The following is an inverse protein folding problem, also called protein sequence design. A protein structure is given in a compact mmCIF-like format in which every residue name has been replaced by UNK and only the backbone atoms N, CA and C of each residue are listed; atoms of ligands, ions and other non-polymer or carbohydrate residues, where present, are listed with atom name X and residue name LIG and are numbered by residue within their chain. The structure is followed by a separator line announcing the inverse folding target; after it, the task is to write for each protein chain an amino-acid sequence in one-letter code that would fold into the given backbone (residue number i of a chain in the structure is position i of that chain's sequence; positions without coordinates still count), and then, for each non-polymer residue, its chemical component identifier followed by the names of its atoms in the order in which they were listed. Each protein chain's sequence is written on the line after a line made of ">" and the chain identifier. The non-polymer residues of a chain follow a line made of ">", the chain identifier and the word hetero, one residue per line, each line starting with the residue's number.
data_IF_102891269290
#
_entry.id   IF_102891269290
#
_cell.length_a   1.000
_cell.length_b   1.000
_cell.length_c   1.000
_cell.angle_alpha   90.00
_cell.angle_beta   90.00
_cell.angle_gamma   90.00
#
_symmetry.space_group_name_H-M   'P 1'
#
loop_
_entity.id
_entity.type
_entity.pdbx_description
1 polymer ?
#
# COMPACT_ATOMS: atom_id res chain seq x y z
N UNK A 1 -2.40 0.76 -32.06
CA UNK A 1 -2.33 0.22 -30.71
C UNK A 1 -2.46 1.54 -30.36
N UNK A 2 -2.64 2.61 -29.29
CA UNK A 2 -2.40 3.62 -28.35
C UNK A 2 -1.35 4.02 -27.97
N UNK A 3 -0.82 5.08 -27.90
CA UNK A 3 0.87 5.37 -27.22
C UNK A 3 0.28 5.33 -26.02
N UNK A 4 -0.87 5.56 -25.24
CA UNK A 4 -0.93 5.46 -23.74
C UNK A 4 -0.99 3.82 -23.39
N UNK A 5 -1.53 3.12 -24.36
CA UNK A 5 -1.80 1.95 -23.85
C UNK A 5 -0.30 0.80 -24.45
N UNK A 6 0.53 1.43 -25.04
CA UNK A 6 1.74 1.08 -25.63
C UNK A 6 2.54 1.05 -23.86
N UNK A 7 2.47 2.90 -23.40
CA UNK A 7 3.18 3.09 -22.20
C UNK A 7 2.72 2.40 -20.94
N UNK A 8 1.53 2.04 -20.83
CA UNK A 8 0.88 1.27 -19.54
C UNK A 8 1.78 -0.33 -19.18
N UNK A 9 1.58 -0.80 -20.62
CA UNK A 9 2.30 -2.29 -20.78
C UNK A 9 3.29 -2.20 -20.36
N UNK A 10 4.11 -1.37 -20.62
CA UNK A 10 6.20 -1.29 -20.33
C UNK A 10 6.04 -1.07 -18.89
N UNK A 11 5.62 -0.33 -17.98
CA UNK A 11 5.79 -0.04 -16.67
C UNK A 11 5.41 -1.28 -15.70
N UNK A 12 4.51 -2.40 -15.99
CA UNK A 12 3.95 -3.77 -15.42
C UNK A 12 5.08 -4.72 -15.81
N UNK A 13 5.82 -4.37 -16.78
CA UNK A 13 6.65 -5.46 -17.17
C UNK A 13 8.28 -5.04 -16.62
N UNK A 14 8.34 -3.24 -16.57
CA UNK A 14 9.60 -2.68 -16.02
C UNK A 14 9.43 -3.11 -14.48
N UNK A 15 8.04 -3.28 -13.62
CA UNK A 15 7.75 -3.51 -12.64
C UNK A 15 8.64 -5.35 -12.12
N UNK A 16 7.81 -6.06 -13.05
CA UNK A 16 8.76 -7.84 -12.77
C UNK A 16 9.97 -7.45 -12.89
N UNK A 17 10.76 -6.87 -13.65
CA UNK A 17 12.13 -6.49 -13.93
C UNK A 17 12.55 -6.22 -12.55
N UNK A 18 12.36 -4.88 -11.96
CA UNK A 18 12.78 -4.67 -10.65
C UNK A 18 12.09 -5.44 -9.69
N UNK A 19 11.23 -6.10 -9.26
CA UNK A 19 11.11 -7.04 -8.27
C UNK A 19 11.86 -8.16 -8.64
N UNK A 20 12.63 -9.02 -9.52
CA UNK A 20 13.51 -9.52 -9.51
C UNK A 20 15.05 -9.07 -9.10
N UNK A 21 15.34 -7.94 -9.56
CA UNK A 21 16.35 -7.13 -8.89
C UNK A 21 16.76 -6.80 -7.69
N UNK A 22 15.12 -6.91 -7.04
CA UNK A 22 15.49 -6.86 -5.17
C UNK A 22 15.93 -7.99 -4.97
N UNK A 23 15.72 -9.34 -5.10
CA UNK A 23 16.11 -10.49 -4.53
C UNK A 23 18.13 -10.51 -4.24
N UNK A 24 18.24 -9.65 -5.34
CA UNK A 24 19.90 -9.60 -5.82
C UNK A 24 20.68 -8.55 -5.42
N UNK A 25 19.63 -7.33 -5.64
CA UNK A 25 20.52 -5.88 -5.44
C UNK A 25 19.09 -4.85 -5.13
N UNK A 26 18.98 -5.09 -3.70
CA UNK A 26 18.01 -4.45 -2.74
C UNK A 26 17.87 -3.11 -3.80
N UNK A 27 19.01 -1.93 -3.44
CA UNK A 27 19.27 -0.92 -3.51
C UNK A 27 18.75 -0.43 -4.96
N UNK A 28 19.03 -1.10 -5.66
CA UNK A 28 18.83 -0.90 -7.34
C UNK A 28 17.38 -1.44 -7.85
N UNK A 29 17.15 -2.24 -7.02
CA UNK A 29 15.34 -2.86 -7.14
C UNK A 29 14.25 -1.54 -6.64
N UNK A 30 15.05 -1.09 -5.63
CA UNK A 30 13.87 0.27 -5.44
C UNK A 30 14.31 1.36 -6.20
N UNK A 31 15.40 1.48 -6.52
CA UNK A 31 15.13 2.55 -7.51
C UNK A 31 14.78 2.52 -8.62
N UNK A 32 14.40 1.01 -8.95
CA UNK A 32 13.51 0.64 -10.20
C UNK A 32 12.15 0.89 -10.37
N UNK A 33 11.83 0.64 -8.59
CA UNK A 33 10.50 1.11 -8.49
C UNK A 33 9.87 2.56 -7.96
N UNK A 34 10.88 3.17 -7.57
CA UNK A 34 10.95 4.83 -7.89
C UNK A 34 10.50 5.43 -9.11
N UNK A 35 11.45 4.69 -10.33
CA UNK A 35 11.27 5.65 -11.74
C UNK A 35 10.18 5.05 -12.08
N UNK A 36 9.46 3.71 -11.95
CA UNK A 36 8.14 3.26 -12.23
C UNK A 36 7.12 3.41 -11.71
N UNK A 37 6.87 4.15 -10.18
CA UNK A 37 6.29 5.10 -9.78
C UNK A 37 6.69 6.28 -10.37
N UNK A 38 7.57 6.98 -10.59
CA UNK A 38 7.37 8.73 -11.20
C UNK A 38 6.47 8.78 -12.34
N UNK A 39 6.61 7.04 -13.61
CA UNK A 39 6.22 7.32 -14.51
C UNK A 39 4.20 7.15 -14.27
N UNK A 40 3.70 6.61 -13.12
CA UNK A 40 2.72 6.52 -13.41
C UNK A 40 1.79 7.32 -13.01
N UNK A 41 0.19 7.30 -13.33
CA UNK A 41 -0.70 8.39 -13.07
C UNK A 41 -1.79 8.30 -11.95
N UNK A 42 -2.32 9.37 -11.38
CA UNK A 42 -3.32 8.98 -10.34
C UNK A 42 -4.46 8.44 -10.57
N UNK A 43 -5.00 6.86 -9.90
CA UNK A 43 -5.73 6.66 -10.42
C UNK A 43 -7.33 6.65 -10.73
N UNK A 44 -7.69 6.94 -12.30
CA UNK A 44 -8.82 7.38 -12.89
C UNK A 44 -10.18 6.36 -13.21
N UNK A 45 -11.09 6.33 -13.04
CA UNK A 45 -11.43 6.99 -12.05
C UNK A 45 -11.28 6.31 -11.01
N UNK A 46 -11.48 7.24 -9.69
CA UNK A 46 -11.29 6.58 -8.37
C UNK A 46 -11.27 5.43 -8.04
N UNK A 47 -10.41 4.48 -7.05
CA UNK A 47 -11.05 2.90 -6.69
C UNK A 47 -12.33 3.22 -6.34
N UNK A 48 -12.61 1.53 -6.36
CA UNK A 48 -13.84 1.09 -5.37
C UNK A 48 -13.76 -0.61 -5.96
N UNK A 49 -14.61 -1.09 -4.64
CA UNK A 49 -14.50 -2.41 -4.45
C UNK A 49 -12.96 -3.23 -3.96
N UNK A 50 -12.97 -4.26 -4.39
CA UNK A 50 -11.34 -5.29 -3.86
C UNK A 50 -10.33 -5.34 -4.39
N UNK A 51 -9.39 -4.87 -4.25
CA UNK A 51 -8.05 -4.94 -4.69
C UNK A 51 -7.47 -5.98 -3.59
N UNK A 52 -6.53 -6.87 -4.52
CA UNK A 52 -5.92 -7.95 -4.42
C UNK A 52 -4.50 -7.41 -3.93
N UNK A 53 -3.55 -7.44 -2.64
CA UNK A 53 -2.29 -7.17 -2.49
C UNK A 53 -1.22 -7.95 -2.85
N UNK A 54 0.05 -7.42 -3.01
CA UNK A 54 1.49 -8.02 -2.85
C UNK A 54 2.50 -7.24 -2.27
N UNK A 55 3.06 -7.54 -1.14
CA UNK A 55 4.35 -6.80 -0.72
C UNK A 55 5.63 -7.34 -1.86
N UNK A 56 5.78 -5.92 -1.93
CA UNK A 56 7.28 -6.14 -3.19
C UNK A 56 8.21 -5.97 -1.98
N UNK A 57 8.47 -5.19 -1.03
CA UNK A 57 9.96 -5.07 0.01
C UNK A 57 9.68 -3.49 0.75
N UNK A 58 10.46 -4.07 1.98
CA UNK A 58 10.84 -3.05 2.59
C UNK A 58 11.58 -2.34 2.59
N UNK A 59 11.83 -1.08 2.60
CA UNK A 59 12.85 -0.01 2.63
C UNK A 59 13.46 0.74 4.53
N UNK A 60 13.76 0.32 5.27
CA UNK A 60 13.89 -0.18 6.54
C UNK A 60 16.23 0.35 6.95
N UNK A 61 15.81 1.33 7.34
CA UNK A 61 17.51 1.73 7.37
C UNK A 61 17.72 0.91 8.77
N UNK A 62 18.89 0.13 8.33
CA UNK A 62 19.68 -1.23 9.20
C UNK A 62 19.55 -0.66 10.99
N UNK A 63 19.17 0.26 11.27
CA UNK A 63 19.75 1.26 13.09
C UNK A 63 17.86 0.77 13.53
N UNK A 64 16.99 0.24 13.07
CA UNK A 64 15.66 0.37 13.81
C UNK A 64 15.01 -1.19 13.74
N UNK A 65 16.10 -2.15 13.77
CA UNK A 65 16.03 -3.40 13.64
C UNK A 65 14.97 -3.85 14.53
N UNK A 66 14.28 -3.12 15.52
CA UNK A 66 13.04 -4.14 16.43
C UNK A 66 12.32 -3.42 16.05
N UNK A 67 12.10 -2.73 14.86
CA UNK A 67 10.69 -2.02 14.37
C UNK A 67 10.43 -2.92 13.02
N UNK A 68 11.57 -3.00 12.41
CA UNK A 68 11.88 -3.81 11.10
C UNK A 68 11.03 -5.72 11.52
N UNK A 69 10.67 -5.84 12.72
CA UNK A 69 10.22 -7.37 13.32
C UNK A 69 8.54 -7.05 13.33
N UNK A 70 8.03 -6.39 13.73
CA UNK A 70 6.03 -5.69 14.20
C UNK A 70 6.22 -5.37 12.87
N UNK A 71 7.15 -4.45 11.82
CA UNK A 71 5.95 -4.25 10.61
C UNK A 71 6.51 -5.30 9.80
N UNK A 72 7.30 -6.21 9.70
CA UNK A 72 7.06 -7.39 9.14
C UNK A 72 6.03 -8.51 9.46
N UNK A 73 6.03 -8.09 10.44
CA UNK A 73 4.62 -8.90 11.04
C UNK A 73 2.95 -8.47 10.80
N UNK A 74 3.34 -6.86 10.68
CA UNK A 74 1.83 -6.62 10.39
C UNK A 74 1.29 -6.51 8.70
N UNK A 75 2.52 -7.01 7.53
CA UNK A 75 2.13 -6.96 6.18
C UNK A 75 2.52 -8.13 6.19
N UNK A 76 2.76 -9.44 6.07
CA UNK A 76 2.91 -10.86 6.22
C UNK A 76 1.29 -11.25 5.84
N UNK A 77 0.13 -10.85 6.87
CA UNK A 77 -1.12 -11.37 7.50
C UNK A 77 -1.72 -10.26 6.12
N UNK A 78 -1.54 -9.42 5.27
CA UNK A 78 -2.20 -8.24 4.51
C UNK A 78 -2.01 -8.90 3.45
N UNK A 79 -2.96 -8.92 2.65
CA UNK A 79 -3.56 -9.48 1.79
C UNK A 79 -4.35 -8.87 0.13
N UNK A 80 -4.20 -7.14 1.04
CA UNK A 80 -4.80 -6.07 -0.14
C UNK A 80 -6.40 -4.92 0.69
N UNK A 81 -7.08 -4.23 -0.12
CA UNK A 81 -7.58 -3.00 0.11
C UNK A 81 -9.01 -3.42 -0.11
N UNK A 82 -10.07 -3.03 0.52
CA UNK A 82 -11.24 -2.47 -0.26
C UNK A 82 -11.55 -1.08 -0.63
N UNK A 83 -11.79 -0.27 -1.16
CA UNK A 83 -12.79 1.35 -1.58
C UNK A 83 -13.57 1.23 -1.44
N UNK A 84 -14.52 2.33 -1.42
CA UNK A 84 -15.33 2.66 -1.17
C UNK A 84 -15.69 4.24 -2.01
N UNK A 85 -15.56 4.40 -3.64
CA UNK A 85 -15.83 5.35 -3.87
C UNK A 85 -16.85 6.69 -3.67
N UNK A 86 -17.75 6.30 -3.04
CA UNK A 86 -18.87 7.53 -2.77
C UNK A 86 -18.24 7.89 -1.14
N UNK A 87 -17.94 7.60 -0.77
CA UNK A 87 -17.88 8.12 0.84
C UNK A 87 -16.14 8.21 0.87
N UNK A 88 -15.60 8.28 0.02
CA UNK A 88 -13.93 8.29 -0.10
C UNK A 88 -13.20 7.34 1.12
N UNK A 89 -13.85 5.95 1.23
CA UNK A 89 -13.18 5.49 2.25
C UNK A 89 -12.23 4.40 1.52
N UNK A 90 -11.84 3.22 2.68
CA UNK A 90 -11.45 2.07 2.52
C UNK A 90 -10.74 1.23 3.71
N UNK A 91 -10.64 -0.04 3.79
CA UNK A 91 -10.25 -0.80 5.04
C UNK A 91 -8.89 -1.62 4.18
N UNK A 92 -8.01 -1.96 5.19
CA UNK A 92 -7.43 -3.20 4.66
C UNK A 92 -7.46 -4.65 4.74
N UNK A 93 -7.49 -5.50 3.95
CA UNK A 93 -7.37 -6.89 4.04
C UNK A 93 -6.57 -7.85 4.56
N UNK A 94 -6.69 -8.57 5.89
CA UNK A 94 -5.54 -9.27 6.16
C UNK A 94 -6.29 -10.99 6.78
N UNK A 95 -5.89 -11.91 6.50
CA UNK A 95 -5.88 -13.42 7.23
C UNK A 95 -6.46 -13.04 7.96
N UNK A 96 -7.66 -14.27 8.19
CA UNK A 96 -8.04 -14.17 9.38
C UNK A 96 -6.86 -14.93 10.96
N UNK A 97 -5.54 -15.57 10.50
CA UNK A 97 -4.78 -16.06 11.24
C UNK A 97 -4.46 -14.95 12.22
N UNK A 98 -4.00 -13.92 10.94
CA UNK A 98 -3.22 -12.11 11.43
C UNK A 98 -4.13 -11.86 12.53
N UNK A 99 -5.43 -12.05 12.70
CA UNK A 99 -6.63 -11.61 13.75
C UNK A 99 -5.58 -11.68 15.30
N UNK A 100 -5.33 -12.71 15.25
CA UNK A 100 -4.35 -13.12 16.74
C UNK A 100 -3.06 -12.32 17.18
N UNK A 101 -2.37 -11.72 15.61
CA UNK A 101 -0.98 -11.55 15.98
C UNK A 101 -1.56 -9.66 15.55
N UNK A 102 -2.42 -9.43 15.14
CA UNK A 102 -3.03 -7.93 15.36
C UNK A 102 -3.59 -7.69 16.46
N UNK A 103 -4.61 -8.82 17.71
CA UNK A 103 -4.55 -8.45 19.38
C UNK A 103 -3.39 -8.25 19.80
N UNK A 104 -2.45 -8.76 19.58
CA UNK A 104 -1.04 -8.90 20.38
C UNK A 104 -0.45 -7.45 20.17
N UNK A 105 -0.42 -6.81 19.31
CA UNK A 105 -0.06 -5.44 18.70
C UNK A 105 -0.49 -4.72 19.06
N UNK A 106 -1.89 -4.54 18.70
CA UNK A 106 -2.87 -3.74 19.39
C UNK A 106 -4.08 -4.24 19.79
N UNK A 107 -4.26 -4.54 21.34
CA UNK A 107 -4.65 -5.14 22.15
C UNK A 107 -5.87 -4.66 22.34
N UNK A 108 -6.13 -2.79 22.15
CA UNK A 108 -7.43 -2.05 22.72
C UNK A 108 -7.82 -1.54 20.94
N UNK A 109 -7.74 -2.07 20.17
CA UNK A 109 -8.40 -1.92 18.45
C UNK A 109 -9.90 -2.73 18.32
N UNK A 110 -10.53 -2.52 18.34
CA UNK A 110 -11.64 -3.13 18.02
C UNK A 110 -12.26 -3.05 17.09
N UNK A 111 -11.62 -2.26 16.28
CA UNK A 111 -11.77 -2.06 14.16
C UNK A 111 -11.91 -3.59 13.31
N UNK A 112 -11.58 -4.77 13.88
CA UNK A 112 -11.59 -5.72 13.32
C UNK A 112 -13.34 -6.14 13.00
N UNK A 113 -13.28 -6.19 11.71
CA UNK A 113 -14.78 -6.71 10.97
C UNK A 113 -14.25 -8.05 9.91
N UNK A 114 -15.38 -8.71 10.26
CA UNK A 114 -15.41 -10.00 9.43
C UNK A 114 -15.90 -10.28 8.56
N UNK A 115 -15.03 -10.42 6.96
CA UNK A 115 -15.10 -10.47 6.21
C UNK A 115 -16.05 -11.47 5.46
N UNK A 116 -17.20 -11.42 4.01
CA UNK A 116 -17.31 -12.66 3.72
C UNK A 116 -16.79 -13.75 3.26
N UNK A 117 -15.86 -13.40 2.87
CA UNK A 117 -14.61 -14.02 2.20
C UNK A 117 -13.53 -15.17 3.15
N UNK A 118 -14.13 -14.63 4.23
CA UNK A 118 -13.19 -15.78 4.88
C UNK A 118 -11.73 -14.69 5.51
N UNK A 119 -11.81 -13.82 5.31
CA UNK A 119 -10.76 -12.71 6.13
C UNK A 119 -11.29 -11.45 6.97
N UNK A 120 -10.49 -10.63 7.44
CA UNK A 120 -10.33 -9.54 8.13
C UNK A 120 -10.43 -8.19 7.69
N UNK A 121 -11.26 -7.28 7.94
CA UNK A 121 -11.19 -6.04 7.62
C UNK A 121 -10.64 -5.16 8.52
N UNK A 122 -9.56 -4.44 8.38
CA UNK A 122 -9.00 -3.80 9.28
C UNK A 122 -8.55 -2.14 9.01
N UNK A 123 -7.78 -1.29 10.11
CA UNK A 123 -7.63 0.01 9.67
C UNK A 123 -7.75 0.47 8.34
N UNK A 124 -9.07 1.44 8.92
CA UNK A 124 -9.87 2.25 8.05
C UNK A 124 -8.87 3.09 7.61
N UNK A 125 -9.05 3.57 6.38
CA UNK A 125 -8.75 4.75 5.63
C UNK A 125 -9.53 5.87 5.09
N UNK A 126 -9.24 6.96 4.67
CA UNK A 126 -9.73 7.92 4.03
C UNK A 126 -8.60 7.93 2.76
N UNK A 127 -9.27 8.30 1.00
CA UNK A 127 -8.81 8.37 0.20
C UNK A 127 -9.46 9.84 -0.13
N UNK A 128 -8.16 10.63 -1.02
CA UNK A 128 -8.13 11.73 -1.67
C UNK A 128 -7.16 11.99 -2.86
N UNK A 129 -7.09 12.93 -3.75
CA UNK A 129 -6.01 13.01 -4.40
C UNK A 129 -5.12 14.10 -4.36
N UNK A 130 -3.70 13.78 -4.29
CA UNK A 130 -3.38 14.61 -3.44
C UNK A 130 -2.22 14.73 -3.97
N UNK A 131 -0.60 15.42 -3.95
CA UNK A 131 0.55 15.20 -4.12
C UNK A 131 1.19 14.39 -3.28
N UNK A 132 2.81 13.33 -3.86
CA UNK A 132 3.44 12.57 -3.01
C UNK A 132 4.21 13.28 -2.27
N UNK A 133 3.89 12.50 -1.17
CA UNK A 133 4.63 13.06 0.36
C UNK A 133 6.14 13.32 0.25
N UNK A 134 6.89 12.22 -1.17
CA UNK A 134 8.16 12.43 -1.02
C UNK A 134 8.40 13.08 -2.25
N UNK A 135 7.40 12.57 -3.24
CA UNK A 135 7.64 13.20 -4.24
C UNK A 135 6.99 14.45 -5.15
N UNK A 136 6.78 15.69 -4.39
CA UNK A 136 5.58 16.97 -4.86
C UNK A 136 4.97 17.08 -6.12
N UNK A 137 5.79 16.71 -7.00
CA UNK A 137 5.72 16.76 -8.77
C UNK A 137 4.70 15.51 -9.05
N UNK A 138 4.61 14.94 -8.60
CA UNK A 138 3.48 13.54 -9.07
C UNK A 138 2.06 14.05 -7.98
N UNK A 139 0.72 13.25 -8.94
CA UNK A 139 -0.40 13.01 -8.44
C UNK A 139 -0.61 11.82 -7.84
N UNK A 140 -0.99 11.39 -6.67
CA UNK A 140 -1.19 9.95 -6.33
C UNK A 140 -3.04 10.33 -5.37
N UNK A 141 -3.37 8.67 -5.33
CA UNK A 141 -4.25 8.25 -4.71
C UNK A 141 -3.57 8.25 -2.83
N UNK A 142 -3.95 9.30 -2.53
CA UNK A 142 -3.56 9.54 -0.77
C UNK A 142 -4.68 8.26 -0.01
N UNK A 143 -4.00 7.29 0.47
CA UNK A 143 -5.08 6.92 1.77
C UNK A 143 -4.55 7.36 3.22
N UNK A 144 -5.02 8.24 4.18
CA UNK A 144 -4.69 8.88 5.42
C UNK A 144 -5.04 7.78 6.18
N UNK A 145 -4.62 7.32 7.19
CA UNK A 145 -4.69 6.09 8.09
C UNK A 145 -5.16 7.06 9.63
N UNK A 146 -4.65 8.48 9.82
CA UNK A 146 -5.24 9.28 10.81
C UNK A 146 -6.18 9.41 10.87
N UNK A 147 -7.05 8.20 11.97
CA UNK A 147 -8.46 8.15 12.06
C UNK A 147 -8.33 8.07 13.85
N UNK A 148 -9.31 8.68 14.69
CA UNK A 148 -9.64 8.62 15.85
C UNK A 148 -9.54 6.77 16.33
N UNK A 149 -10.16 6.28 15.52
CA UNK A 149 -10.65 4.77 15.61
C UNK A 149 -9.12 3.81 15.79
N UNK A 150 -8.62 4.65 14.20
CA UNK A 150 -6.96 3.29 14.25
C UNK A 150 -6.22 3.74 15.41
N UNK A 151 -5.26 2.35 15.54
CA UNK A 151 -4.32 2.42 16.63
C UNK A 151 -3.01 3.46 16.43
N UNK A 152 -3.08 4.45 17.67
CA UNK A 152 -1.58 5.22 17.52
C UNK A 152 -0.71 4.70 17.20
N UNK A 153 -0.09 3.74 18.00
CA UNK A 153 1.19 3.07 17.35
C UNK A 153 1.12 2.40 16.17
N UNK A 154 1.90 3.14 15.08
CA UNK A 154 2.18 3.26 13.79
C UNK A 154 1.28 3.38 12.37
N UNK A 155 -0.04 2.81 12.85
CA UNK A 155 -0.99 2.73 12.04
C UNK A 155 -1.50 4.34 11.67
N UNK A 156 -1.22 5.25 12.50
CA UNK A 156 -1.72 6.80 12.72
C UNK A 156 -0.73 7.15 12.00
N UNK A 157 0.63 6.82 11.69
CA UNK A 157 1.57 7.55 10.71
C UNK A 157 1.46 7.01 9.37
N UNK A 158 0.85 5.52 9.10
CA UNK A 158 1.20 5.10 7.46
C UNK A 158 0.29 6.28 7.10
N UNK A 159 1.06 6.44 5.83
CA UNK A 159 -0.04 6.96 4.52
C UNK A 159 0.23 5.91 3.55
N UNK A 160 -0.63 5.39 2.61
CA UNK A 160 -0.13 5.15 1.74
C UNK A 160 -0.76 5.78 0.61
N UNK A 161 0.28 5.73 -0.48
CA UNK A 161 -0.17 6.63 -1.45
C UNK A 161 0.49 5.81 -3.17
N UNK A 162 -0.78 5.52 -3.79
CA UNK A 162 -1.10 4.55 -5.22
C UNK A 162 -0.69 5.52 -6.37
N UNK A 163 -0.11 4.85 -7.40
CA UNK A 163 -0.41 5.03 -8.63
C UNK A 163 -0.48 3.97 -9.17
N UNK A 164 -0.99 4.30 -10.36
CA UNK A 164 -1.84 3.49 -11.51
C UNK A 164 -0.67 3.75 -12.61
N UNK A 165 -0.09 2.06 -12.57
CA UNK A 165 0.94 1.70 -14.12
C UNK A 165 0.38 0.76 -15.36
N UNK A 166 -1.05 0.05 -14.61
CA UNK A 166 -1.48 -0.55 -15.86
C UNK A 166 -2.94 -0.41 -15.69
N UNK A 167 -3.86 -0.83 -16.61
CA UNK A 167 -5.65 -0.73 -16.51
C UNK A 167 -6.13 -0.74 -15.27
N UNK A 168 -5.56 -2.14 -14.97
CA UNK A 168 -5.93 -2.61 -13.31
C UNK A 168 -5.44 -3.16 -11.86
N UNK A 169 -3.43 -2.33 -12.81
CA UNK A 169 -2.93 -2.85 -11.59
C UNK A 169 -1.90 -1.54 -11.24
N UNK A 170 -1.54 -1.26 -10.01
CA UNK A 170 -1.70 0.01 -8.83
C UNK A 170 0.00 -0.44 -7.96
N UNK A 171 1.00 0.77 -8.58
CA UNK A 171 1.82 0.09 -7.14
C UNK A 171 1.83 1.57 -6.25
N UNK A 172 1.82 0.86 -5.35
CA UNK A 172 1.95 1.58 -3.63
C UNK A 172 2.96 1.75 -2.88
N UNK A 173 3.45 2.84 -2.19
CA UNK A 173 4.23 3.43 -1.09
C UNK A 173 3.89 3.70 -0.17
N UNK A 174 4.08 2.77 1.00
CA UNK A 174 3.52 2.76 2.27
C UNK A 174 4.77 3.90 3.04
N UNK A 175 4.47 5.27 2.88
CA UNK A 175 5.14 5.90 4.17
C UNK A 175 4.66 6.25 5.34
N UNK A 176 5.72 6.05 6.24
CA UNK A 176 5.80 6.72 7.88
C UNK A 176 5.99 7.43 7.89
N UNK A 177 6.11 8.20 9.13
CA UNK A 177 6.41 9.34 10.06
C UNK A 177 7.29 8.99 10.74
N UNK A 178 8.43 9.79 11.00
CA UNK A 178 9.42 9.43 12.00
C UNK A 178 9.20 10.43 13.25
N UNK A 179 9.77 10.27 14.58
CA UNK A 179 8.83 11.00 15.63
C UNK A 179 9.27 12.60 15.48
N UNK A 180 10.46 12.93 14.75
CA UNK A 180 10.80 13.91 14.56
C UNK A 180 9.67 14.99 13.31
N UNK A 181 8.79 14.49 12.68
CA UNK A 181 8.23 15.26 12.15
C UNK A 181 8.74 14.64 10.45
N UNK A 182 9.76 13.95 10.26
CA UNK A 182 10.45 13.29 8.99
C UNK A 182 9.20 12.24 8.72
N UNK A 183 9.76 12.13 7.22
CA UNK A 183 9.44 11.22 6.36
C UNK A 183 9.85 9.86 5.68
N UNK A 184 9.63 9.13 5.44
CA UNK A 184 10.26 8.00 5.03
C UNK A 184 9.28 7.35 3.84
N UNK A 185 9.76 6.07 3.12
CA UNK A 185 9.15 5.41 2.00
C UNK A 185 9.82 3.74 3.13
N UNK A 186 8.83 3.36 4.04
CA UNK A 186 8.96 2.25 4.67
C UNK A 186 8.49 0.72 3.71
N UNK A 187 7.74 0.83 2.41
CA UNK A 187 7.38 -0.49 1.93
C UNK A 187 6.78 0.00 0.72
N UNK A 188 7.12 -0.92 -0.41
CA UNK A 188 7.01 -1.06 -1.68
C UNK A 188 5.85 -2.37 -1.85
N UNK A 189 4.04 -1.69 -2.28
CA UNK A 189 3.47 -2.92 -2.54
C UNK A 189 2.22 -3.11 -3.52
N UNK A 190 1.92 -3.83 -4.48
CA UNK A 190 0.80 -3.63 -5.40
C UNK A 190 -0.75 -4.09 -4.97
N UNK A 191 -1.34 -3.18 -5.77
CA UNK A 191 -3.08 -3.52 -5.67
C UNK A 191 -3.04 -4.09 -7.47
N UNK A 192 -3.90 -5.14 -7.27
CA UNK A 192 -4.75 -5.60 -8.70
C UNK A 192 -6.09 -5.46 -8.45
N UNK A 193 -6.95 -5.30 -9.07
CA UNK A 193 -8.62 -5.56 -8.94
C UNK A 193 -8.41 -6.95 -9.28
N UNK A 194 -9.21 -7.37 -8.44
CA UNK A 194 -10.15 -8.78 -8.25
C UNK A 194 -11.38 -8.85 -9.06
N UNK A 195 -11.05 -9.47 -10.64
CA UNK A 195 -12.13 -9.27 -10.80
C UNK A 195 -13.51 -9.98 -10.23
N UNK A 196 -14.47 -9.14 -10.44
CA UNK A 196 -15.74 -9.86 -9.66
C UNK A 196 -16.08 -10.65 -10.60
N UNK A 197 -15.73 -11.96 -10.31
CA UNK A 197 -16.13 -13.05 -10.33
C UNK A 197 -17.72 -13.13 -9.76
N UNK A 198 -19.10 -12.62 -10.08
CA UNK A 198 -20.69 -12.80 -9.96
C UNK A 198 -20.37 -14.51 -10.12
#
# INVERSE_FOLDING_TARGET
>A
MNTDQQLNINLREELEVARRQLKYDQKGGIAALDQIYRQGRVPNPTLNGRYWGEFLTANFHPVLDSWLDIITKMWLPWEGKTFDANTNTGDNIFTNDGLLLGRIIWPFYNGYVADSRGRTLAFKFQTSRDKCLLEPDIEVLRLNFDLPDNPQFLIRDLVDQLVQIDEDFYLGKAVLKYPDGGRFCAAYFTLKSGLVTD
#
